data_IF_023501082997
#
_entry.id   IF_023501082997
#
_cell.length_a   1.000
_cell.length_b   1.000
_cell.length_c   1.000
_cell.angle_alpha   90.00
_cell.angle_beta   90.00
_cell.angle_gamma   90.00
#
_symmetry.space_group_name_H-M   'P 1'
#
loop_
_entity.id
_entity.type
_entity.pdbx_description
1 polymer ?
#
# COMPACT_ATOMS: atom_id res chain seq x y z
N UNK A 1 59.12 -55.97 14.04
CA UNK A 1 57.94 -55.11 14.63
C UNK A 1 58.12 -55.68 15.99
N UNK A 2 58.37 -55.54 17.43
CA UNK A 2 57.67 -55.61 18.93
C UNK A 2 56.42 -55.65 19.01
N UNK A 3 56.24 -57.10 19.70
CA UNK A 3 54.44 -57.15 19.67
C UNK A 3 53.99 -56.61 20.52
N UNK A 4 54.62 -55.63 21.42
CA UNK A 4 53.78 -54.75 22.62
C UNK A 4 53.81 -53.87 21.91
N UNK A 5 54.01 -53.24 21.16
CA UNK A 5 53.66 -52.34 20.11
C UNK A 5 52.49 -52.70 18.82
N UNK A 6 52.72 -53.80 18.64
CA UNK A 6 51.25 -54.18 17.71
C UNK A 6 50.10 -54.71 18.58
N UNK A 7 50.53 -54.97 19.53
CA UNK A 7 49.22 -54.65 20.92
C UNK A 7 48.58 -53.85 21.47
N UNK A 8 48.98 -52.83 21.37
CA UNK A 8 48.90 -51.05 21.34
C UNK A 8 48.08 -50.71 20.10
N UNK A 9 48.39 -50.78 19.27
CA UNK A 9 48.01 -50.42 17.83
C UNK A 9 46.36 -51.51 17.29
N UNK A 10 46.61 -52.56 17.90
CA UNK A 10 45.54 -53.77 17.54
C UNK A 10 43.60 -52.93 17.73
N UNK A 11 43.55 -52.25 18.86
CA UNK A 11 42.50 -51.38 18.95
C UNK A 11 42.13 -50.32 17.69
N UNK A 12 43.12 -49.60 17.24
CA UNK A 12 43.17 -48.73 16.09
C UNK A 12 42.82 -49.19 15.06
N UNK A 13 43.93 -50.20 14.50
CA UNK A 13 43.69 -51.21 13.34
C UNK A 13 42.02 -52.09 13.19
N UNK A 14 41.45 -52.19 13.98
CA UNK A 14 40.19 -53.15 13.98
C UNK A 14 39.41 -51.68 13.84
N UNK A 15 39.24 -50.52 14.51
CA UNK A 15 38.39 -50.10 14.02
C UNK A 15 38.64 -48.62 13.03
N UNK A 16 39.86 -49.37 12.14
CA UNK A 16 40.52 -48.97 11.07
C UNK A 16 40.66 -47.05 10.87
N UNK A 17 41.28 -46.60 12.13
CA UNK A 17 41.63 -45.30 12.62
C UNK A 17 43.46 -45.37 12.12
N UNK A 18 43.69 -46.47 11.67
CA UNK A 18 45.27 -46.54 11.56
C UNK A 18 45.92 -46.09 10.14
N UNK A 19 47.27 -45.53 9.58
CA UNK A 19 47.09 -45.46 8.11
C UNK A 19 47.72 -46.30 7.92
N UNK A 20 47.80 -45.94 6.03
CA UNK A 20 48.02 -47.02 5.09
C UNK A 20 49.38 -48.00 5.83
N UNK A 21 50.58 -46.80 6.31
CA UNK A 21 51.49 -47.54 6.61
C UNK A 21 51.60 -48.14 7.42
N UNK A 22 51.29 -47.72 8.89
CA UNK A 22 50.95 -48.76 9.89
C UNK A 22 49.96 -50.01 9.49
N UNK A 23 48.82 -50.44 8.48
CA UNK A 23 48.20 -51.43 8.78
C UNK A 23 48.92 -52.37 7.81
N UNK A 24 50.07 -52.09 6.82
CA UNK A 24 51.16 -53.04 5.69
C UNK A 24 51.65 -53.83 7.33
N UNK A 25 52.62 -52.98 8.32
CA UNK A 25 53.24 -53.34 9.09
C UNK A 25 52.52 -54.53 10.07
N UNK A 26 51.24 -53.48 10.44
CA UNK A 26 50.25 -54.56 11.31
C UNK A 26 50.67 -56.00 10.14
N UNK A 27 50.16 -56.06 9.81
CA UNK A 27 49.56 -57.12 8.47
C UNK A 27 50.52 -57.83 8.46
N UNK A 28 51.60 -57.52 7.79
CA UNK A 28 52.94 -58.63 8.25
C UNK A 28 53.26 -59.15 9.27
N UNK A 29 52.89 -58.53 10.67
CA UNK A 29 53.53 -59.01 11.68
C UNK A 29 52.49 -59.99 12.15
N UNK A 30 51.11 -59.99 12.00
CA UNK A 30 50.36 -60.80 11.90
C UNK A 30 49.75 -62.36 11.12
N UNK A 31 50.30 -61.88 10.42
CA UNK A 31 51.08 -63.10 9.28
C UNK A 31 51.86 -64.04 10.47
N UNK A 32 52.89 -63.40 10.97
CA UNK A 32 54.25 -64.77 11.22
C UNK A 32 53.73 -64.56 13.11
N UNK A 33 52.64 -64.22 13.67
CA UNK A 33 52.35 -64.04 15.28
C UNK A 33 51.25 -64.40 15.47
N UNK A 34 50.99 -65.77 16.21
CA UNK A 34 49.87 -66.22 16.27
C UNK A 34 48.98 -65.56 17.48
N UNK A 35 49.99 -64.86 18.56
CA UNK A 35 49.49 -64.67 19.75
C UNK A 35 48.59 -63.01 19.53
N UNK A 36 49.42 -62.31 18.20
CA UNK A 36 48.55 -61.23 18.07
C UNK A 36 47.26 -61.61 16.68
N UNK A 37 47.06 -62.25 16.56
CA UNK A 37 46.18 -62.71 15.69
C UNK A 37 44.83 -62.93 16.86
N UNK A 38 45.11 -63.88 18.05
CA UNK A 38 43.85 -64.32 18.75
C UNK A 38 43.39 -62.93 18.97
N UNK A 39 44.59 -61.99 19.55
CA UNK A 39 44.46 -60.61 20.39
C UNK A 39 43.38 -60.03 19.70
N UNK A 40 43.53 -59.63 18.44
CA UNK A 40 42.67 -58.84 16.67
C UNK A 40 41.48 -59.95 17.06
N UNK A 41 41.29 -60.91 17.28
CA UNK A 41 39.79 -61.91 17.15
C UNK A 41 38.94 -61.65 18.39
N UNK A 42 39.89 -61.25 19.58
CA UNK A 42 39.00 -61.36 20.76
C UNK A 42 38.28 -59.54 20.96
N UNK A 43 38.71 -58.85 20.02
CA UNK A 43 38.63 -57.48 19.97
C UNK A 43 37.50 -57.22 19.02
N UNK A 44 37.32 -58.11 18.18
CA UNK A 44 36.16 -58.06 16.80
C UNK A 44 35.61 -58.64 17.52
N UNK A 45 35.87 -59.54 18.19
CA UNK A 45 34.42 -60.40 18.92
C UNK A 45 33.49 -59.74 19.54
N UNK A 46 34.15 -58.85 20.64
CA UNK A 46 33.33 -57.56 21.57
C UNK A 46 32.87 -56.85 21.01
N UNK A 47 33.75 -56.33 19.45
CA UNK A 47 32.90 -54.90 19.03
C UNK A 47 31.63 -55.00 18.23
N UNK A 48 31.09 -56.70 18.60
CA UNK A 48 29.62 -56.62 17.36
C UNK A 48 28.81 -56.76 18.48
N UNK A 49 28.82 -56.43 19.62
CA UNK A 49 27.38 -56.18 20.71
C UNK A 49 27.46 -54.36 20.94
N UNK A 50 26.24 -54.40 19.81
CA UNK A 50 25.21 -53.88 19.95
C UNK A 50 24.57 -52.92 18.75
N UNK A 51 23.59 -53.18 18.49
CA UNK A 51 23.04 -52.45 17.08
C UNK A 51 21.81 -51.39 18.03
N UNK A 52 22.65 -49.99 17.76
CA UNK A 52 21.92 -49.06 18.06
C UNK A 52 20.33 -48.92 18.15
N UNK A 53 19.70 -48.88 19.11
CA UNK A 53 18.25 -49.02 19.24
C UNK A 53 18.06 -47.62 18.46
N UNK A 54 17.10 -47.65 17.22
CA UNK A 54 16.17 -46.81 16.23
C UNK A 54 15.76 -45.98 17.28
N UNK A 55 16.13 -44.89 17.13
CA UNK A 55 15.67 -43.70 17.53
C UNK A 55 14.56 -43.28 17.32
N UNK A 56 13.77 -43.61 18.06
CA UNK A 56 12.17 -43.65 17.58
C UNK A 56 11.57 -41.54 17.40
N UNK A 57 12.21 -41.28 16.15
CA UNK A 57 12.46 -39.62 15.85
C UNK A 57 10.48 -39.44 15.80
N UNK A 58 9.41 -40.46 15.81
CA UNK A 58 8.54 -40.20 15.87
C UNK A 58 7.39 -39.33 16.44
N UNK A 59 8.01 -38.32 17.85
CA UNK A 59 7.29 -37.77 18.51
C UNK A 59 7.84 -35.97 18.26
N UNK A 60 8.81 -35.73 17.16
CA UNK A 60 9.15 -34.74 16.99
C UNK A 60 8.36 -34.26 15.54
N UNK A 61 8.03 -35.41 14.74
CA UNK A 61 7.51 -35.19 13.24
C UNK A 61 5.87 -34.31 13.89
N UNK A 62 5.25 -35.24 14.31
CA UNK A 62 4.31 -34.87 14.99
C UNK A 62 3.85 -33.16 15.73
N UNK A 63 5.04 -32.84 16.71
CA UNK A 63 4.92 -31.51 16.70
C UNK A 63 5.40 -30.12 16.21
N UNK A 64 6.24 -30.62 14.90
CA UNK A 64 6.52 -29.67 13.13
C UNK A 64 4.92 -29.76 12.72
N UNK A 65 4.52 -30.24 12.79
CA UNK A 65 3.03 -30.54 11.57
C UNK A 65 1.92 -29.70 12.21
N UNK A 66 1.75 -29.77 13.73
CA UNK A 66 0.74 -28.48 14.33
C UNK A 66 1.12 -27.60 14.16
N UNK A 67 2.39 -27.20 14.19
CA UNK A 67 2.94 -25.41 14.43
C UNK A 67 2.57 -24.98 12.79
N UNK A 68 3.01 -25.88 11.80
CA UNK A 68 3.39 -25.75 10.46
C UNK A 68 1.66 -25.07 9.65
N UNK A 69 0.29 -25.81 10.44
CA UNK A 69 -0.79 -25.06 9.79
C UNK A 69 -1.51 -24.27 11.06
N UNK A 70 -1.14 -23.61 11.72
CA UNK A 70 -1.26 -23.07 12.77
C UNK A 70 -0.97 -21.48 12.73
N UNK A 71 0.08 -21.32 11.87
CA UNK A 71 1.17 -20.28 12.05
C UNK A 71 0.30 -19.33 10.60
N UNK A 72 0.27 -19.54 9.41
CA UNK A 72 -0.53 -19.90 8.56
C UNK A 72 -2.08 -18.91 8.38
N UNK A 73 -2.45 -19.81 9.59
CA UNK A 73 -4.08 -19.49 10.07
C UNK A 73 -4.09 -18.21 10.51
N UNK A 74 -3.18 -17.85 11.45
CA UNK A 74 -2.67 -16.36 12.63
C UNK A 74 -2.79 -15.13 11.59
N UNK A 75 -1.37 -15.56 10.43
CA UNK A 75 -1.19 -14.81 9.41
C UNK A 75 -2.15 -14.25 8.24
N UNK A 76 -2.98 -15.47 7.99
CA UNK A 76 -4.33 -14.99 7.26
C UNK A 76 -5.35 -14.56 7.97
N UNK A 77 -5.45 -14.67 9.27
CA UNK A 77 -6.50 -13.54 10.11
C UNK A 77 -5.75 -12.19 10.25
N UNK A 78 -4.42 -12.27 10.30
CA UNK A 78 -3.83 -10.42 10.68
C UNK A 78 -3.82 -9.64 9.16
N UNK A 79 -3.46 -10.26 8.45
CA UNK A 79 -4.04 -10.34 6.87
C UNK A 79 -5.16 -9.55 6.56
N UNK A 80 -5.90 -10.20 6.73
CA UNK A 80 -7.56 -9.91 6.65
C UNK A 80 -7.82 -8.63 7.35
N UNK A 81 -7.84 -8.63 8.60
CA UNK A 81 -7.90 -8.11 9.37
C UNK A 81 -7.06 -6.26 9.03
N UNK A 82 -5.98 -6.60 8.66
CA UNK A 82 -5.31 -5.64 8.41
C UNK A 82 -5.75 -5.18 6.73
N UNK A 83 -5.72 -6.20 5.97
CA UNK A 83 -6.67 -5.57 4.37
C UNK A 83 -8.00 -4.61 4.56
N UNK A 84 -8.60 -4.90 5.76
CA UNK A 84 -10.20 -4.78 6.11
C UNK A 84 -10.08 -3.03 6.12
N UNK A 85 -8.70 -2.93 7.46
CA UNK A 85 -8.48 -1.67 7.53
C UNK A 85 -7.59 -0.61 7.10
N UNK A 86 -7.14 -1.37 5.67
CA UNK A 86 -6.71 -0.54 5.07
C UNK A 86 -7.43 0.10 3.94
N UNK A 87 -8.62 -0.98 3.49
CA UNK A 87 -9.56 -1.02 2.74
C UNK A 87 -10.54 0.25 3.44
N UNK A 88 -10.91 0.13 4.12
CA UNK A 88 -11.87 1.26 5.09
C UNK A 88 -11.17 2.51 5.24
N UNK A 89 -9.70 2.78 5.68
CA UNK A 89 -9.05 3.88 5.82
C UNK A 89 -8.65 4.78 4.10
N UNK A 90 -8.52 3.70 3.41
CA UNK A 90 -8.24 4.26 2.22
C UNK A 90 -9.25 4.81 1.57
N UNK A 91 -10.58 4.42 1.42
CA UNK A 91 -11.90 4.86 0.87
C UNK A 91 -12.42 6.02 0.97
N UNK A 92 -11.61 6.73 1.94
CA UNK A 92 -12.44 8.13 1.82
C UNK A 92 -11.11 9.05 0.76
N UNK A 93 -9.97 8.42 0.62
CA UNK A 93 -8.66 9.50 -0.12
C UNK A 93 -8.68 9.09 -1.67
N UNK A 94 -9.54 7.91 -2.35
CA UNK A 94 -8.92 7.98 -3.85
C UNK A 94 -10.33 9.40 -4.13
N UNK A 95 -10.11 9.45 -5.19
CA UNK A 95 -10.34 10.72 -5.85
C UNK A 95 -11.32 10.47 -6.63
N UNK A 96 -12.81 10.82 -6.81
CA UNK A 96 -13.90 10.32 -7.89
C UNK A 96 -13.46 10.04 -9.15
N UNK A 97 -13.95 9.30 -10.14
CA UNK A 97 -13.34 9.51 -11.74
C UNK A 97 -13.95 9.98 -12.63
N UNK A 98 -13.46 10.98 -13.36
CA UNK A 98 -13.96 11.86 -14.00
C UNK A 98 -15.35 11.39 -14.54
N UNK A 99 -15.95 9.81 -14.97
CA UNK A 99 -16.76 9.78 -15.89
C UNK A 99 -18.32 9.23 -14.57
N UNK A 100 -17.56 9.62 -12.87
CA UNK A 100 -18.90 9.53 -12.08
C UNK A 100 -19.20 10.81 -11.60
N UNK A 101 -18.20 11.81 -12.25
CA UNK A 101 -18.32 13.29 -11.89
C UNK A 101 -19.39 14.17 -12.83
N UNK A 102 -20.67 14.56 -12.41
CA UNK A 102 -21.62 15.72 -13.42
C UNK A 102 -21.05 16.82 -13.65
N UNK A 103 -21.03 17.45 -14.62
CA UNK A 103 -21.05 18.77 -14.04
C UNK A 103 -22.30 19.91 -14.79
N UNK A 104 -22.81 20.44 -14.23
CA UNK A 104 -23.84 21.24 -14.30
C UNK A 104 -23.28 22.84 -14.70
N UNK A 105 -23.43 23.31 -15.24
CA UNK A 105 -23.24 25.01 -15.26
C UNK A 105 -24.60 26.03 -15.61
N UNK A 106 -24.57 27.05 -14.82
CA UNK A 106 -25.71 27.80 -14.74
C UNK A 106 -25.31 29.26 -14.22
N UNK A 107 -26.26 30.16 -14.56
CA UNK A 107 -25.86 31.41 -14.19
C UNK A 107 -27.56 31.43 -13.44
N UNK A 108 -26.56 32.08 -12.06
CA UNK A 108 -28.15 32.25 -10.83
C UNK A 108 -28.55 33.96 -11.29
N UNK A 109 -29.36 34.21 -11.62
CA UNK A 109 -30.23 36.07 -11.57
C UNK A 109 -31.09 36.06 -12.62
N UNK A 110 -32.23 36.64 -12.32
CA UNK A 110 -33.66 36.72 -13.45
C UNK A 110 -33.19 37.42 -14.16
N UNK A 111 -32.83 37.26 -15.67
CA UNK A 111 -32.90 37.67 -17.23
C UNK A 111 -31.93 38.66 -17.30
N UNK A 112 -31.44 39.39 -16.76
CA UNK A 112 -31.19 41.18 -16.79
C UNK A 112 -29.80 41.20 -15.92
N UNK A 113 -28.88 41.86 -16.31
CA UNK A 113 -27.59 42.20 -15.52
C UNK A 113 -28.28 43.37 -14.35
N UNK A 114 -27.72 43.30 -13.06
CA UNK A 114 -28.12 44.24 -12.62
C UNK A 114 -27.83 45.38 -12.40
N UNK A 115 -28.39 46.44 -12.97
CA UNK A 115 -27.49 48.12 -13.68
C UNK A 115 -28.13 48.68 -11.98
N UNK A 116 -27.14 48.83 -11.51
CA UNK A 116 -27.28 49.91 -9.90
C UNK A 116 -26.84 51.27 -11.01
N UNK A 117 -27.71 52.22 -10.82
CA UNK A 117 -27.55 53.75 -11.32
C UNK A 117 -26.93 53.96 -9.81
N UNK A 118 -25.31 54.34 -9.63
CA UNK A 118 -24.75 55.00 -8.40
C UNK A 118 -25.65 56.83 -8.71
N UNK A 119 -26.47 57.37 -7.66
CA UNK A 119 -27.26 58.42 -7.73
C UNK A 119 -26.81 59.28 -6.27
N UNK A 120 -26.56 59.89 -6.65
CA UNK A 120 -25.88 61.82 -5.87
C UNK A 120 -26.60 61.79 -4.93
N UNK A 121 -27.02 62.85 -3.50
CA UNK A 121 -27.74 62.98 -2.26
C UNK A 121 -28.64 64.20 -3.47
N UNK A 122 -28.48 64.31 -4.62
CA UNK A 122 -29.61 65.20 -5.12
C UNK A 122 -30.47 64.48 -6.45
N UNK A 123 -30.13 62.92 -6.41
CA UNK A 123 -30.87 62.05 -7.33
C UNK A 123 -30.29 61.64 -8.91
N UNK A 124 -28.81 62.51 -9.03
CA UNK A 124 -28.33 62.94 -10.13
C UNK A 124 -27.42 61.83 -10.72
N UNK A 125 -27.87 60.71 -11.62
CA UNK A 125 -26.77 59.83 -12.02
C UNK A 125 -25.45 60.17 -11.95
N UNK A 126 -24.12 59.55 -11.17
CA UNK A 126 -23.26 59.90 -10.81
C UNK A 126 -22.20 58.81 -11.82
N UNK A 127 -22.98 57.75 -11.64
CA UNK A 127 -22.01 56.16 -12.03
C UNK A 127 -23.36 55.35 -12.41
N UNK A 128 -22.73 54.31 -13.49
CA UNK A 128 -24.05 52.71 -13.52
C UNK A 128 -22.82 51.77 -13.35
N UNK A 129 -22.95 50.82 -11.82
CA UNK A 129 -22.29 50.01 -11.45
C UNK A 129 -23.03 48.75 -12.40
N UNK A 130 -22.69 47.82 -12.95
CA UNK A 130 -22.99 46.82 -13.65
C UNK A 130 -22.36 45.75 -12.50
N UNK A 131 -23.24 44.90 -11.67
CA UNK A 131 -23.25 43.61 -11.08
C UNK A 131 -23.22 42.76 -12.26
N UNK A 132 -22.43 41.84 -12.35
CA UNK A 132 -21.96 40.42 -13.50
C UNK A 132 -22.44 39.22 -12.57
N UNK A 133 -23.49 38.64 -13.43
CA UNK A 133 -24.20 37.64 -12.77
C UNK A 133 -22.88 36.82 -12.60
N UNK A 134 -23.21 35.85 -11.05
CA UNK A 134 -22.28 35.19 -11.03
C UNK A 134 -22.53 33.43 -11.87
N UNK A 135 -21.41 33.00 -12.08
CA UNK A 135 -21.18 31.70 -12.84
C UNK A 135 -21.73 31.03 -11.53
N UNK A 136 -22.46 30.26 -11.88
CA UNK A 136 -23.01 29.05 -11.00
C UNK A 136 -22.42 27.48 -11.82
N UNK A 137 -21.27 27.02 -10.65
CA UNK A 137 -20.90 25.51 -11.05
C UNK A 137 -21.06 24.53 -10.25
N UNK A 138 -22.37 23.58 -10.56
CA UNK A 138 -22.98 21.97 -9.90
C UNK A 138 -21.98 20.70 -10.26
N UNK A 139 -21.74 20.53 -9.65
CA UNK A 139 -20.86 18.91 -9.56
C UNK A 139 -21.53 18.02 -8.77
N UNK A 140 -22.04 17.00 -9.40
CA UNK A 140 -22.81 16.08 -9.23
C UNK A 140 -22.58 14.85 -8.85
N UNK A 141 -21.66 14.02 -7.77
CA UNK A 141 -20.96 13.48 -7.64
C UNK A 141 -21.34 11.52 -8.08
N UNK A 142 -21.55 10.46 -8.81
CA UNK A 142 -22.40 9.04 -9.00
C UNK A 142 -21.82 8.23 -7.82
N UNK A 143 -22.53 8.86 -6.12
CA UNK A 143 -22.16 8.45 -4.89
C UNK A 143 -23.06 9.04 -4.13
N UNK A 144 -23.25 8.25 -2.78
CA UNK A 144 -24.45 8.51 -1.45
C UNK A 144 -23.68 10.13 -0.73
N UNK A 145 -22.40 10.38 -0.62
CA UNK A 145 -22.16 11.34 -0.25
C UNK A 145 -21.01 12.02 -0.75
N UNK A 146 -20.35 13.18 -1.13
CA UNK A 146 -19.14 13.91 -2.03
C UNK A 146 -18.46 14.91 -0.91
N UNK A 147 -17.18 14.38 -0.37
CA UNK A 147 -16.53 15.27 0.13
C UNK A 147 -15.53 16.28 -0.92
N UNK A 148 -15.44 17.38 -1.14
CA UNK A 148 -14.63 18.46 -1.55
C UNK A 148 -13.44 18.73 -0.90
N UNK A 149 -12.30 19.04 -1.43
CA UNK A 149 -11.10 19.37 -1.07
C UNK A 149 -11.01 20.55 -2.13
N UNK A 150 -10.53 21.69 -1.83
CA UNK A 150 -9.85 22.88 -3.04
C UNK A 150 -9.08 23.78 -2.22
N UNK A 151 -7.86 24.17 -2.77
CA UNK A 151 -7.04 25.16 -2.97
C UNK A 151 -7.49 26.11 -4.41
N UNK A 152 -6.98 27.44 -3.72
CA UNK A 152 -6.96 28.87 -4.54
C UNK A 152 -5.72 29.55 -4.90
N UNK A 153 -4.92 29.47 -5.87
CA UNK A 153 -3.74 30.20 -6.22
C UNK A 153 -4.20 31.75 -6.71
N UNK A 154 -3.25 32.72 -6.69
CA UNK A 154 -3.85 33.71 -7.28
C UNK A 154 -2.63 34.18 -8.02
N UNK A 155 -2.56 34.87 -9.09
CA UNK A 155 -1.62 35.54 -9.67
C UNK A 155 -1.64 36.72 -9.70
N UNK A 156 -0.62 37.90 -9.58
CA UNK A 156 -0.44 39.03 -9.97
C UNK A 156 0.13 39.91 -11.04
N UNK A 157 -0.51 40.32 -12.00
CA UNK A 157 -0.21 40.62 -13.16
C UNK A 157 0.11 42.36 -12.69
N UNK A 158 1.06 42.42 -13.77
CA UNK A 158 2.02 43.81 -13.77
C UNK A 158 0.65 44.86 -14.42
N UNK A 159 -0.16 44.33 -14.87
CA UNK A 159 -1.45 45.64 -14.92
C UNK A 159 -2.07 46.06 -13.43
N UNK A 160 -1.78 45.08 -12.38
CA UNK A 160 -2.83 45.47 -11.34
C UNK A 160 -3.68 44.98 -11.32
N UNK A 161 -3.92 43.49 -12.07
CA UNK A 161 -5.32 42.62 -12.24
C UNK A 161 -4.91 41.33 -11.53
N UNK A 162 -6.16 40.58 -11.43
CA UNK A 162 -5.09 39.44 -9.92
C UNK A 162 -5.99 38.21 -11.07
N UNK A 163 -5.27 37.44 -11.33
CA UNK A 163 -6.14 35.65 -11.91
C UNK A 163 -5.63 34.69 -10.42
N UNK A 164 -7.55 34.26 -10.73
CA UNK A 164 -7.16 33.28 -9.86
C UNK A 164 -7.50 31.70 -10.46
N UNK A 165 -6.45 30.79 -9.96
CA UNK A 165 -6.29 29.46 -10.48
C UNK A 165 -6.82 28.60 -9.29
N UNK A 166 -8.36 27.86 -9.55
CA UNK A 166 -8.97 26.95 -8.70
C UNK A 166 -8.95 25.69 -8.63
N UNK A 167 -8.34 25.01 -7.76
CA UNK A 167 -8.07 24.11 -7.56
C UNK A 167 -9.32 22.69 -6.27
N UNK A 168 -9.89 21.94 -6.93
CA UNK A 168 -10.86 21.02 -6.76
C UNK A 168 -10.68 19.30 -6.73
N UNK A 169 -10.74 18.64 -5.64
CA UNK A 169 -11.17 17.38 -5.77
C UNK A 169 -11.64 16.71 -4.90
N UNK A 170 -12.55 15.74 -5.89
CA UNK A 170 -14.03 15.38 -4.80
C UNK A 170 -13.61 13.37 -4.86
N UNK A 171 -13.91 13.13 -3.43
CA UNK A 171 -13.60 12.03 -3.24
C UNK A 171 -15.36 11.78 -2.71
N UNK A 172 -15.10 9.90 -2.75
CA UNK A 172 -16.59 9.65 -2.11
C UNK A 172 -16.77 9.29 -1.17
N UNK A 173 -18.03 9.50 -0.35
CA UNK A 173 -17.76 9.23 1.10
C UNK A 173 -18.61 8.33 1.42
N UNK A 174 -19.14 7.53 2.59
CA UNK A 174 -20.29 7.26 2.64
C UNK A 174 -21.23 8.16 4.17
N UNK A 175 -22.26 8.46 3.77
CA UNK A 175 -23.42 8.93 4.33
C UNK A 175 -23.24 8.30 5.59
N UNK A 176 -23.35 9.27 6.96
CA UNK A 176 -22.94 8.71 8.14
C UNK A 176 -24.77 9.04 8.62
N UNK A 177 -25.25 8.08 9.49
CA UNK A 177 -26.48 8.22 10.16
C UNK A 177 -27.08 9.19 11.05
N UNK A 178 -25.78 9.97 11.02
CA UNK A 178 -25.69 11.31 11.76
C UNK A 178 -26.37 12.66 10.98
N UNK A 179 -25.11 12.31 9.79
CA UNK A 179 -25.29 13.41 9.17
C UNK A 179 -26.27 14.19 8.27
N UNK A 180 -26.93 15.19 8.80
CA UNK A 180 -27.94 16.05 8.74
C UNK A 180 -27.29 17.19 7.23
N UNK A 181 -26.14 17.14 7.12
CA UNK A 181 -25.89 17.85 5.90
C UNK A 181 -26.81 17.35 4.57
N UNK A 182 -27.24 18.21 4.21
CA UNK A 182 -27.85 18.92 3.00
C UNK A 182 -28.81 17.93 2.60
N UNK A 183 -29.71 18.35 1.58
CA UNK A 183 -30.98 17.68 1.20
C UNK A 183 -30.11 17.34 0.10
N UNK A 184 -29.09 17.27 -0.31
CA UNK A 184 -28.53 16.44 -1.64
C UNK A 184 -27.02 16.42 -1.45
N UNK A 185 -26.91 15.54 -0.46
CA UNK A 185 -25.18 15.31 0.34
C UNK A 185 -23.87 14.85 -0.82
N UNK A 186 -24.41 14.69 -2.57
CA UNK A 186 -23.85 14.15 -3.23
C UNK A 186 -23.59 15.40 -4.79
N UNK A 187 -24.49 16.38 -4.01
CA UNK A 187 -24.03 17.43 -4.90
C UNK A 187 -23.06 18.55 -4.24
N UNK A 188 -22.54 19.56 -5.14
CA UNK A 188 -21.44 20.76 -4.98
C UNK A 188 -22.05 22.13 -5.34
N UNK A 189 -22.08 23.21 -4.92
CA UNK A 189 -22.13 23.59 -5.76
C UNK A 189 -21.50 25.22 -5.56
N UNK A 190 -21.08 25.99 -6.55
CA UNK A 190 -19.93 26.75 -6.35
C UNK A 190 -20.28 27.58 -7.49
N UNK A 191 -20.44 29.17 -6.60
CA UNK A 191 -20.59 30.59 -7.13
C UNK A 191 -19.45 31.11 -7.57
N UNK A 192 -18.81 32.04 -8.66
CA UNK A 192 -18.39 32.61 -9.03
C UNK A 192 -18.40 33.83 -9.80
N UNK A 193 -17.67 35.05 -9.42
CA UNK A 193 -17.68 35.88 -10.66
C UNK A 193 -15.93 35.78 -11.19
N UNK A 194 -15.93 35.18 -12.35
CA UNK A 194 -14.86 34.85 -13.15
C UNK A 194 -14.18 36.03 -14.20
N UNK A 195 -12.84 36.15 -14.03
CA UNK A 195 -11.84 37.21 -14.80
C UNK A 195 -11.28 36.40 -15.83
N UNK A 196 -10.96 37.12 -16.61
CA UNK A 196 -10.26 36.70 -18.04
C UNK A 196 -9.26 36.04 -17.32
N UNK A 197 -8.89 35.13 -17.56
CA UNK A 197 -7.62 34.16 -17.18
C UNK A 197 -7.45 33.08 -16.14
N UNK A 198 -8.92 33.44 -15.30
CA UNK A 198 -9.49 32.46 -14.27
C UNK A 198 -9.25 30.99 -15.02
N UNK A 199 -9.11 30.35 -13.45
CA UNK A 199 -8.58 28.88 -14.51
C UNK A 199 -9.68 27.96 -13.09
N UNK A 200 -10.15 27.04 -13.27
CA UNK A 200 -10.84 25.77 -12.59
C UNK A 200 -10.01 23.98 -12.86
N UNK A 201 -9.49 23.89 -12.38
CA UNK A 201 -8.34 22.65 -11.92
C UNK A 201 -9.13 21.61 -11.62
N UNK A 202 -10.30 20.73 -11.76
CA UNK A 202 -11.08 19.27 -11.11
C UNK A 202 -10.02 18.02 -11.11
N UNK A 203 -9.41 18.12 -10.29
CA UNK A 203 -8.48 16.69 -10.20
C UNK A 203 -9.11 15.62 -9.80
N UNK A 204 -9.37 14.39 -10.83
CA UNK A 204 -10.14 13.45 -11.24
C UNK A 204 -8.86 12.12 -10.42
N UNK A 205 -9.63 11.06 -10.33
CA UNK A 205 -8.81 9.99 -10.58
C UNK A 205 -7.90 9.38 -11.59
N UNK A 206 -8.56 9.43 -12.42
CA UNK A 206 -8.10 9.14 -14.36
C UNK A 206 -7.70 10.02 -14.86
N UNK A 207 -7.94 11.39 -14.55
CA UNK A 207 -7.16 12.67 -15.60
C UNK A 207 -8.13 14.08 -14.78
N UNK A 208 -6.87 14.85 -14.69
CA UNK A 208 -7.13 16.30 -14.66
C UNK A 208 -8.43 16.70 -15.75
N UNK A 209 -9.88 17.60 -15.24
CA UNK A 209 -10.10 19.16 -16.22
C UNK A 209 -9.77 20.07 -15.76
N UNK A 210 -9.52 20.47 -16.67
CA UNK A 210 -8.88 22.26 -16.51
C UNK A 210 -10.12 23.11 -17.40
N UNK A 211 -10.64 23.84 -17.17
CA UNK A 211 -11.71 24.82 -17.84
C UNK A 211 -11.32 26.10 -17.47
N UNK A 212 -11.36 27.04 -18.68
CA UNK A 212 -11.44 28.34 -18.65
C UNK A 212 -12.60 28.79 -18.42
N UNK A 213 -12.81 29.58 -16.67
CA UNK A 213 -14.09 30.08 -16.17
C UNK A 213 -13.90 31.10 -16.74
N UNK A 214 -13.34 32.17 -17.82
CA UNK A 214 -13.88 33.15 -18.17
C UNK A 214 -14.65 32.98 -19.61
N UNK A 215 -14.14 31.82 -20.92
CA UNK A 215 -14.85 31.70 -22.20
C UNK A 215 -16.10 30.78 -21.64
N UNK A 216 -16.61 29.97 -20.44
CA UNK A 216 -17.05 29.12 -19.96
C UNK A 216 -18.06 30.35 -19.46
N UNK A 217 -18.23 31.48 -18.81
CA UNK A 217 -19.08 33.00 -18.70
C UNK A 217 -19.69 33.54 -19.59
N UNK A 218 -18.52 33.53 -20.57
CA UNK A 218 -18.94 34.21 -21.88
C UNK A 218 -20.10 33.17 -22.73
N UNK A 219 -19.99 31.89 -22.64
CA UNK A 219 -20.64 30.40 -23.27
C UNK A 219 -21.59 30.71 -22.95
N UNK A 220 -22.13 30.85 -21.78
CA UNK A 220 -23.43 30.87 -21.17
C UNK A 220 -24.14 32.05 -20.74
N UNK A 221 -23.59 33.15 -20.81
CA UNK A 221 -23.67 34.60 -20.82
C UNK A 221 -24.47 35.09 -22.10
N UNK A 222 -24.17 34.29 -23.18
CA UNK A 222 -25.20 34.94 -24.63
C UNK A 222 -26.37 33.96 -24.71
#
# INVERSE_FOLDING_TARGET
>A
MDCRIIQDLLPLYAEKLTSDVTDKEVEEHLKSCPECMDKLEALTAETVSEPMPDRDIKPLKKARHSLLFRIPAIMLGAALVLGTVFLFVFWGVIPISSGDLGIEIGISGSENDIKLDIIDEDNNKIGEQVIHRPLDLTFTGNCSCMRKSGSVHYDYNPDGSMTAHYYMTFYKEKKLPFDNRVEHPEQFRFGLEPRKGDTLTVHCRDRDLTYDLWELYQRYSD
#
